data_IF_638137227716
#
_entry.id   IF_638137227716
#
_cell.length_a   1.000
_cell.length_b   1.000
_cell.length_c   1.000
_cell.angle_alpha   90.00
_cell.angle_beta   90.00
_cell.angle_gamma   90.00
#
_symmetry.space_group_name_H-M   'P 1'
#
loop_
_entity.id
_entity.type
_entity.pdbx_description
1 polymer ?
#
# COMPACT_ATOMS: atom_id res chain seq x y z
N UNK A 1 19.44 28.03 16.65
CA UNK A 1 18.97 26.41 16.07
C UNK A 1 17.79 26.48 16.57
N UNK A 2 16.84 26.22 15.57
CA UNK A 2 15.62 25.27 16.37
C UNK A 2 15.42 23.99 15.84
N UNK A 3 14.75 23.77 17.11
CA UNK A 3 14.61 21.83 16.79
C UNK A 3 12.97 21.53 16.34
N UNK A 4 13.02 21.07 15.36
CA UNK A 4 11.71 20.91 14.78
C UNK A 4 11.24 19.48 15.35
N UNK A 5 10.29 19.35 16.30
CA UNK A 5 9.86 18.53 16.82
C UNK A 5 8.72 17.76 15.74
N UNK A 6 9.04 16.54 15.39
CA UNK A 6 7.66 15.78 14.87
C UNK A 6 6.73 15.09 15.88
N UNK A 7 5.95 15.26 15.59
CA UNK A 7 4.77 14.77 16.48
C UNK A 7 4.23 13.32 15.73
N UNK A 8 3.70 11.84 15.85
CA UNK A 8 2.72 11.56 15.62
C UNK A 8 1.25 12.02 15.38
N UNK A 9 0.42 11.01 14.45
CA UNK A 9 -0.95 11.45 14.42
C UNK A 9 -1.27 11.08 16.16
N UNK A 10 -1.34 10.45 16.93
CA UNK A 10 -1.51 10.25 18.34
C UNK A 10 -1.38 11.41 19.48
N UNK A 11 -0.23 12.36 18.97
CA UNK A 11 0.38 13.50 19.45
C UNK A 11 1.44 13.22 20.24
N UNK A 12 2.24 12.18 20.13
CA UNK A 12 3.13 11.25 21.03
C UNK A 12 4.52 12.34 20.18
N UNK A 13 5.13 12.65 20.61
CA UNK A 13 7.00 13.51 20.21
C UNK A 13 7.30 12.06 20.10
N UNK A 14 8.03 12.22 18.53
CA UNK A 14 8.52 11.25 17.95
C UNK A 14 10.29 11.55 18.31
N UNK A 15 10.69 10.89 19.15
CA UNK A 15 12.30 10.92 19.27
C UNK A 15 12.60 10.57 17.36
N UNK A 16 13.23 12.06 16.73
CA UNK A 16 13.75 10.87 16.02
C UNK A 16 15.78 10.44 15.83
N UNK A 17 15.37 9.38 16.25
CA UNK A 17 16.73 8.70 16.34
C UNK A 17 17.15 8.76 14.91
N UNK A 18 17.87 9.92 14.98
CA UNK A 18 19.00 10.10 13.68
C UNK A 18 19.91 9.13 13.20
N UNK A 19 19.80 8.10 13.53
CA UNK A 19 20.26 6.74 13.32
C UNK A 19 19.91 6.32 12.49
N UNK A 20 20.26 7.37 10.86
CA UNK A 20 20.70 6.61 9.58
C UNK A 20 21.55 5.67 9.86
N UNK A 21 20.90 4.56 9.49
CA UNK A 21 21.77 3.53 9.43
C UNK A 21 22.00 3.12 7.74
N UNK A 22 22.86 4.07 7.69
CA UNK A 22 23.88 4.63 6.65
C UNK A 22 24.41 3.17 5.34
N UNK A 23 24.34 1.97 6.31
CA UNK A 23 24.78 0.67 6.20
C UNK A 23 24.67 0.28 4.76
N UNK A 24 25.11 -0.15 3.97
CA UNK A 24 25.53 -0.51 2.68
C UNK A 24 23.89 -1.59 2.74
N UNK A 25 22.84 -1.12 1.81
CA UNK A 25 21.99 -2.29 1.70
C UNK A 25 22.57 -3.68 0.87
N UNK A 26 22.00 -4.66 1.27
CA UNK A 26 22.97 -5.99 0.00
C UNK A 26 21.88 -6.20 -0.51
N UNK A 27 22.19 -5.26 -1.80
CA UNK A 27 21.04 -6.05 -3.13
C UNK A 27 22.20 -6.40 -4.15
N UNK A 28 22.08 -7.05 -5.25
CA UNK A 28 21.81 -7.34 -6.60
C UNK A 28 20.85 -6.67 -7.22
N UNK A 29 21.17 -5.46 -7.88
CA UNK A 29 20.61 -4.58 -8.49
C UNK A 29 19.27 -3.86 -8.47
N UNK A 30 19.06 -3.63 -6.68
CA UNK A 30 17.46 -3.31 -6.23
C UNK A 30 16.98 -4.35 -5.90
N UNK A 31 17.25 -5.64 -6.15
CA UNK A 31 17.02 -7.01 -5.20
C UNK A 31 17.81 -7.60 -4.19
N UNK A 32 16.96 -8.12 -3.20
CA UNK A 32 17.50 -8.91 -2.12
C UNK A 32 17.93 -10.30 -2.33
N UNK A 33 17.04 -10.84 -3.19
CA UNK A 33 17.66 -11.96 -3.99
C UNK A 33 16.75 -12.06 -5.48
N UNK A 34 17.38 -12.15 -6.23
CA UNK A 34 17.30 -11.77 -7.96
C UNK A 34 16.70 -12.72 -8.62
N UNK A 35 17.08 -13.80 -8.51
CA UNK A 35 17.09 -15.11 -8.87
C UNK A 35 16.29 -16.16 -8.26
N UNK A 36 15.26 -15.69 -7.26
CA UNK A 36 14.55 -16.24 -6.54
C UNK A 36 13.03 -16.55 -7.59
N UNK A 37 11.87 -17.54 -7.70
CA UNK A 37 10.89 -17.16 -8.24
C UNK A 37 9.66 -15.90 -8.13
N UNK A 38 10.19 -15.55 -7.36
CA UNK A 38 9.53 -14.43 -6.61
C UNK A 38 10.62 -13.32 -5.76
N UNK A 39 11.17 -12.28 -7.12
CA UNK A 39 12.28 -11.56 -6.70
C UNK A 39 11.91 -10.44 -5.88
N UNK A 40 12.17 -10.17 -4.76
CA UNK A 40 12.44 -9.49 -3.46
C UNK A 40 13.23 -8.33 -3.39
N UNK A 41 11.94 -6.47 -3.85
CA UNK A 41 12.59 -5.65 -4.32
C UNK A 41 13.10 -4.84 -2.89
N UNK A 42 14.85 -4.53 -2.88
CA UNK A 42 15.13 -3.68 -1.76
C UNK A 42 14.17 -2.36 -1.88
N UNK A 43 14.29 -2.59 -0.43
CA UNK A 43 13.16 -1.68 0.20
C UNK A 43 14.04 -0.14 0.40
N UNK A 44 15.34 -0.10 0.22
CA UNK A 44 16.06 0.62 0.36
C UNK A 44 16.49 1.65 -1.33
N UNK A 45 16.56 0.44 -2.24
CA UNK A 45 16.25 1.16 -3.91
C UNK A 45 15.14 0.99 -4.45
N UNK A 46 14.21 0.56 -3.72
CA UNK A 46 12.68 0.59 -4.40
C UNK A 46 12.60 1.85 -4.94
N UNK A 47 12.42 2.77 -3.79
CA UNK A 47 11.95 3.83 -4.76
C UNK A 47 12.80 4.65 -6.40
N UNK A 48 13.84 4.06 -6.49
CA UNK A 48 14.31 4.50 -7.61
C UNK A 48 14.40 2.93 -8.49
N UNK A 49 13.27 2.10 -8.83
CA UNK A 49 13.56 1.16 -9.09
C UNK A 49 12.39 2.00 -10.47
N UNK A 50 12.91 1.82 -11.90
CA UNK A 50 11.83 1.60 -12.28
C UNK A 50 10.30 0.77 -12.51
N UNK A 51 9.19 1.75 -12.90
CA UNK A 51 8.40 0.82 -12.79
C UNK A 51 7.74 -0.54 -13.23
N UNK A 52 8.95 -1.15 -15.08
CA UNK A 52 8.50 -1.84 -15.37
C UNK A 52 9.95 -2.91 -14.75
N UNK A 53 10.21 -2.45 -13.95
CA UNK A 53 11.64 -3.94 -12.87
C UNK A 53 10.51 -3.89 -11.58
N UNK A 54 9.84 -3.33 -10.86
CA UNK A 54 8.72 -3.49 -9.90
C UNK A 54 8.02 -4.83 -10.45
N UNK A 55 7.49 -5.81 -10.55
CA UNK A 55 7.02 -6.74 -11.16
C UNK A 55 5.58 -6.13 -10.58
N UNK A 56 4.98 -6.06 -12.13
CA UNK A 56 3.53 -5.84 -12.55
C UNK A 56 2.61 -6.01 -11.37
N UNK A 57 2.37 -5.02 -10.40
CA UNK A 57 1.23 -5.12 -9.65
C UNK A 57 0.38 -6.01 -9.78
N UNK A 58 -0.05 -7.23 -8.99
CA UNK A 58 -1.06 -7.90 -9.75
C UNK A 58 -2.63 -7.29 -9.49
N UNK A 59 -2.66 -6.69 -10.99
CA UNK A 59 -4.13 -5.73 -11.07
C UNK A 59 -5.02 -6.72 -10.87
N UNK A 60 -6.36 -5.99 -9.57
CA UNK A 60 -7.20 -6.66 -9.51
C UNK A 60 -7.83 -6.60 -10.53
N UNK A 61 -8.13 -8.40 -11.22
CA UNK A 61 -9.63 -8.17 -11.98
C UNK A 61 -10.22 -7.37 -11.81
N UNK A 62 -10.70 -6.84 -13.30
CA UNK A 62 -11.91 -5.60 -13.31
C UNK A 62 -13.40 -6.82 -13.20
N UNK A 63 -14.04 -5.94 -12.77
CA UNK A 63 -15.35 -7.25 -12.55
C UNK A 63 -16.15 -6.79 -13.78
N UNK A 64 -16.51 -8.01 -14.06
CA UNK A 64 -17.80 -7.95 -15.26
C UNK A 64 -18.52 -6.57 -15.04
N UNK A 65 -18.99 -5.78 -16.29
CA UNK A 65 -20.16 -4.94 -15.81
C UNK A 65 -21.75 -5.04 -15.59
N UNK A 66 -21.83 -6.17 -16.15
CA UNK A 66 -23.51 -6.66 -15.27
C UNK A 66 -23.30 -7.22 -13.61
N UNK A 67 -22.17 -7.97 -13.51
CA UNK A 67 -21.80 -8.63 -12.20
C UNK A 67 -21.92 -7.06 -11.07
N UNK A 68 -20.93 -5.99 -11.56
CA UNK A 68 -21.06 -4.98 -10.55
C UNK A 68 -22.14 -4.00 -10.78
N UNK A 69 -23.25 -4.00 -11.87
CA UNK A 69 -24.53 -3.68 -11.95
C UNK A 69 -25.57 -4.43 -11.24
N UNK A 70 -25.15 -5.71 -11.32
CA UNK A 70 -26.23 -6.70 -10.25
C UNK A 70 -26.00 -6.36 -8.61
N UNK A 71 -24.67 -6.03 -8.16
CA UNK A 71 -24.45 -6.09 -6.61
C UNK A 71 -24.83 -4.85 -6.61
N UNK A 72 -24.57 -3.65 -7.12
CA UNK A 72 -25.42 -2.38 -6.89
C UNK A 72 -26.77 -2.34 -6.63
N UNK A 73 -27.40 -3.22 -7.79
CA UNK A 73 -28.98 -3.12 -7.71
C UNK A 73 -29.45 -3.95 -6.37
N UNK A 74 -28.84 -5.02 -6.04
CA UNK A 74 -28.65 -5.73 -4.20
C UNK A 74 -28.60 -5.03 -3.26
N UNK A 75 -27.57 -4.39 -3.32
CA UNK A 75 -27.27 -3.07 -2.06
C UNK A 75 -28.06 -2.37 -2.06
N UNK A 76 -28.88 -2.14 -3.51
CA UNK A 76 -29.69 -0.48 -3.33
C UNK A 76 -31.23 -1.17 -2.73
N UNK A 77 -31.52 -2.06 -3.19
CA UNK A 77 -33.06 -3.19 -2.80
C UNK A 77 -32.92 -3.44 -0.81
N UNK A 78 -31.63 -4.06 -0.97
CA UNK A 78 -31.42 -4.23 0.59
C UNK A 78 -31.70 -2.73 1.70
N UNK A 79 -30.50 -1.84 1.24
CA UNK A 79 -30.72 -0.68 1.56
C UNK A 79 -32.41 -0.04 2.06
N UNK A 80 -33.32 -0.37 0.88
CA UNK A 80 -34.50 0.32 1.02
C UNK A 80 -35.38 -0.33 1.94
N UNK A 81 -35.48 -1.48 2.12
CA UNK A 81 -36.14 -2.44 2.45
C UNK A 81 -35.69 -2.21 4.07
N UNK A 82 -34.29 -1.91 4.83
CA UNK A 82 -33.39 -1.52 5.92
C UNK A 82 -34.12 -0.12 6.64
N UNK A 83 -34.45 0.78 5.19
CA UNK A 83 -34.93 1.54 5.80
C UNK A 83 -36.23 1.69 6.08
N UNK A 84 -37.09 0.94 5.93
CA UNK A 84 -38.54 0.59 5.93
C UNK A 84 -38.91 -0.27 6.99
N UNK A 85 -38.05 -0.95 7.50
CA UNK A 85 -38.18 -1.72 8.98
C UNK A 85 -38.03 -0.82 10.59
N UNK A 86 -37.73 0.60 10.42
CA UNK A 86 -37.54 1.77 11.24
C UNK A 86 -39.06 2.27 11.45
N UNK A 87 -40.39 1.64 11.39
CA UNK A 87 -41.31 2.05 11.98
C UNK A 87 -42.55 1.86 12.30
#
# INVERSE_FOLDING_TARGET
MRHDYHYDRSGERVEHDDERDDAPHRCDRGFVDRDADHPVPCLVCRPYLAPDQLAPEPRKPMPDPEVARAGMRAVRAALAAAKGHHR
#
